data_IF_280385955016
#
_entry.id   IF_280385955016
#
_cell.length_a   1.000
_cell.length_b   1.000
_cell.length_c   1.000
_cell.angle_alpha   90.00
_cell.angle_beta   90.00
_cell.angle_gamma   90.00
#
_symmetry.space_group_name_H-M   'P 1'
#
loop_
_entity.id
_entity.type
_entity.pdbx_description
1 polymer ?
#
# COMPACT_ATOMS: atom_id res chain seq x y z
N UNK A 1 3.50 4.12 21.89
CA UNK A 1 3.56 3.43 21.07
C UNK A 1 3.99 3.73 19.73
N UNK A 2 5.08 3.78 19.00
CA UNK A 2 5.03 4.09 17.35
C UNK A 2 4.34 2.67 16.92
N UNK A 3 4.11 3.05 15.32
CA UNK A 3 3.60 2.19 15.08
C UNK A 3 4.97 1.14 13.62
N UNK A 4 6.18 1.54 14.21
CA UNK A 4 7.14 1.06 13.48
C UNK A 4 7.55 -0.62 14.29
N UNK A 5 7.04 0.07 16.17
CA UNK A 5 7.65 -0.34 17.51
C UNK A 5 6.40 -2.03 17.16
N UNK A 6 5.05 -1.36 16.50
CA UNK A 6 4.60 -2.42 16.92
C UNK A 6 4.71 -3.68 15.28
N UNK A 7 4.95 -2.63 14.39
CA UNK A 7 5.29 -3.96 13.06
C UNK A 7 6.65 -4.59 13.47
N UNK A 8 7.62 -3.92 13.96
CA UNK A 8 8.82 -4.86 14.29
C UNK A 8 8.61 -6.25 15.39
N UNK A 9 7.48 -5.71 16.21
CA UNK A 9 6.94 -6.94 16.94
C UNK A 9 6.21 -7.86 16.52
N UNK A 10 5.73 -7.61 15.38
CA UNK A 10 5.05 -8.97 14.79
C UNK A 10 5.90 -9.26 13.48
N UNK A 11 6.86 -9.05 13.54
CA UNK A 11 8.21 -9.84 12.71
C UNK A 11 7.81 -9.54 11.06
N UNK A 12 7.59 -7.80 11.09
CA UNK A 12 7.65 -7.50 9.48
C UNK A 12 8.94 -6.75 9.26
N UNK A 13 9.95 -7.80 8.42
CA UNK A 13 11.23 -6.78 8.12
C UNK A 13 10.56 -5.76 7.03
N UNK A 14 10.78 -4.68 7.02
CA UNK A 14 9.92 -3.52 6.07
C UNK A 14 11.15 -3.42 5.14
N UNK A 15 12.51 -4.46 5.14
CA UNK A 15 12.98 -4.10 3.99
C UNK A 15 12.84 -4.86 2.88
N UNK A 16 11.99 -6.12 3.34
CA UNK A 16 12.13 -7.20 2.42
C UNK A 16 11.12 -7.65 1.98
N UNK A 17 9.21 -7.41 2.51
CA UNK A 17 8.39 -7.06 2.04
C UNK A 17 7.40 -5.98 1.66
N UNK A 18 6.39 -5.89 0.66
CA UNK A 18 5.87 -4.62 -0.36
C UNK A 18 4.92 -4.41 1.49
N UNK A 19 5.52 -3.10 1.14
CA UNK A 19 4.57 -2.16 1.62
C UNK A 19 3.57 -0.98 1.99
N UNK A 20 2.40 -0.77 2.42
CA UNK A 20 1.88 0.66 2.15
C UNK A 20 1.47 1.29 3.43
N UNK A 21 1.40 2.73 3.63
CA UNK A 21 0.69 3.24 5.09
C UNK A 21 -0.76 3.64 4.47
N UNK A 22 -1.89 3.44 5.47
CA UNK A 22 -3.07 3.98 5.03
C UNK A 22 -3.20 4.88 6.49
N UNK A 23 -3.70 6.12 5.97
CA UNK A 23 -4.33 6.89 7.00
C UNK A 23 -5.81 7.16 7.13
N UNK A 24 -5.99 5.69 7.13
CA UNK A 24 -7.56 5.94 7.61
C UNK A 24 -8.43 7.00 8.38
N UNK A 25 -10.05 6.65 8.50
CA UNK A 25 -10.94 7.58 9.48
C UNK A 25 -10.24 9.12 8.75
N UNK A 26 -10.43 9.66 8.01
CA UNK A 26 -10.49 10.87 6.96
C UNK A 26 -11.49 11.52 7.66
N UNK A 27 -12.80 10.72 8.09
CA UNK A 27 -14.22 11.54 8.11
C UNK A 27 -14.23 12.12 9.56
N UNK A 28 -13.25 11.94 10.52
CA UNK A 28 -13.50 12.13 11.68
C UNK A 28 -13.01 13.76 11.88
N UNK A 29 -13.79 14.43 12.51
CA UNK A 29 -13.56 16.07 12.90
C UNK A 29 -11.86 16.48 13.53
N UNK A 30 -11.40 15.68 14.08
CA UNK A 30 -9.95 15.55 14.86
C UNK A 30 -9.02 14.94 14.11
N UNK A 31 -9.34 14.88 12.39
CA UNK A 31 -8.42 13.91 11.45
C UNK A 31 -7.30 15.29 11.48
N UNK A 32 -6.10 14.26 11.10
CA UNK A 32 -4.78 15.92 11.60
C UNK A 32 -4.74 15.49 10.16
N UNK A 33 -4.63 16.92 9.64
CA UNK A 33 -4.88 16.87 7.64
C UNK A 33 -3.93 16.42 7.20
N UNK A 34 -3.87 16.45 6.06
CA UNK A 34 -3.59 16.05 4.42
C UNK A 34 -1.38 16.09 5.05
N UNK A 35 -1.78 16.84 4.24
CA UNK A 35 -0.99 18.15 4.49
C UNK A 35 0.49 17.82 5.69
N UNK A 36 -0.30 17.84 6.46
CA UNK A 36 0.50 17.79 7.90
C UNK A 36 1.32 16.22 7.96
N UNK A 37 0.45 15.26 7.94
CA UNK A 37 0.69 13.90 7.71
C UNK A 37 2.13 13.71 6.73
N UNK A 38 2.15 14.21 5.29
CA UNK A 38 2.84 14.06 4.12
C UNK A 38 4.17 14.92 4.70
N UNK A 39 3.82 16.14 5.09
CA UNK A 39 5.31 16.72 5.27
C UNK A 39 5.96 16.07 6.90
N UNK A 40 5.38 15.43 7.89
CA UNK A 40 5.73 14.40 8.93
C UNK A 40 6.40 13.01 8.50
N UNK A 41 5.78 12.50 7.56
CA UNK A 41 6.39 11.26 6.94
C UNK A 41 7.42 11.80 5.54
N UNK A 42 7.56 13.05 5.31
CA UNK A 42 8.27 12.80 3.75
C UNK A 42 9.46 11.72 3.39
N UNK A 43 9.87 11.50 4.57
CA UNK A 43 11.13 11.29 4.42
C UNK A 43 10.94 9.12 4.43
N UNK A 44 9.35 8.77 4.56
CA UNK A 44 9.43 7.57 4.53
C UNK A 44 9.25 6.83 3.02
N UNK A 45 10.01 5.71 3.51
CA UNK A 45 10.16 5.40 1.72
C UNK A 45 8.97 4.28 0.85
N UNK A 46 8.07 4.23 1.89
CA UNK A 46 6.68 3.62 1.66
C UNK A 46 5.71 5.02 1.32
N UNK A 47 4.72 4.34 0.18
CA UNK A 47 3.15 5.10 -0.19
C UNK A 47 2.64 5.59 0.68
N UNK A 48 2.40 6.82 0.71
CA UNK A 48 1.01 7.07 2.11
C UNK A 48 -0.32 6.89 1.09
N UNK A 49 -1.17 6.39 1.88
CA UNK A 49 -2.48 6.62 1.03
C UNK A 49 -3.70 7.59 2.45
N UNK A 50 -4.70 7.59 1.85
CA UNK A 50 -5.57 8.58 3.43
C UNK A 50 -7.36 7.59 2.29
N UNK A 51 -7.66 7.44 3.72
CA UNK A 51 -9.06 6.29 3.80
C UNK A 51 -10.45 6.73 4.16
N UNK A 52 -11.56 6.22 3.79
CA UNK A 52 -12.66 6.36 5.01
C UNK A 52 -13.45 5.02 4.65
N UNK A 53 -12.78 4.13 5.96
CA UNK A 53 -13.22 2.66 5.27
C UNK A 53 -14.98 2.49 5.70
N UNK A 54 -15.39 3.64 6.02
CA UNK A 54 -17.06 3.30 6.09
C UNK A 54 -17.68 3.44 4.68
N UNK A 55 -16.77 4.45 3.82
CA UNK A 55 -17.65 5.15 2.39
C UNK A 55 -16.71 4.11 1.21
N UNK A 56 -15.85 3.50 2.10
CA UNK A 56 -15.16 2.89 0.89
C UNK A 56 -13.44 3.79 0.58
N UNK A 57 -14.15 4.90 0.57
CA UNK A 57 -12.89 6.00 0.01
C UNK A 57 -11.35 5.73 0.54
N UNK A 58 -10.48 5.20 -0.70
CA UNK A 58 -9.47 5.32 -0.46
C UNK A 58 -8.96 4.08 -0.37
N UNK A 59 -9.81 3.08 -0.16
CA UNK A 59 -9.39 1.49 0.29
C UNK A 59 -9.24 0.88 -0.67
N UNK A 60 -9.79 0.24 -1.60
CA UNK A 60 -9.22 0.22 -3.19
C UNK A 60 -8.11 0.42 -3.60
N UNK A 61 -8.28 2.29 -3.40
CA UNK A 61 -6.82 2.77 -4.52
C UNK A 61 -5.20 2.50 -3.34
N UNK A 62 -5.27 1.86 -2.42
CA UNK A 62 -4.90 1.35 -1.28
C UNK A 62 -4.32 0.65 -1.66
N UNK A 63 -5.11 -0.61 -1.99
CA UNK A 63 -4.65 -2.07 -1.88
C UNK A 63 -4.44 -2.44 -3.32
N UNK A 64 -4.50 -1.61 -4.28
CA UNK A 64 -4.10 -1.45 -5.81
C UNK A 64 -3.07 -1.50 -5.48
N UNK A 65 -2.39 -0.17 -5.01
CA UNK A 65 -0.83 0.10 -4.61
C UNK A 65 -0.33 -0.97 -4.14
N UNK A 66 -0.38 -1.62 -3.04
CA UNK A 66 -0.18 -2.45 -2.16
C UNK A 66 0.31 -3.55 -3.37
N UNK A 67 -0.73 -4.08 -4.65
CA UNK A 67 -0.69 -5.21 -5.35
C UNK A 67 0.33 -4.87 -6.62
N UNK A 68 0.58 -3.69 -6.94
CA UNK A 68 1.68 -3.21 -7.64
C UNK A 68 2.85 -2.94 -7.15
N UNK A 69 3.18 -3.02 -5.24
CA UNK A 69 4.32 -3.08 -4.79
C UNK A 69 5.06 -4.38 -4.92
N UNK A 70 3.83 -5.29 -4.64
CA UNK A 70 4.32 -6.79 -4.83
C UNK A 70 4.42 -7.63 -5.85
N UNK A 71 3.89 -7.06 -6.88
CA UNK A 71 3.80 -7.11 -8.67
C UNK A 71 5.47 -7.11 -8.80
N UNK A 72 5.98 -6.12 -8.94
CA UNK A 72 7.53 -5.57 -9.06
C UNK A 72 8.40 -5.91 -8.54
N UNK A 73 7.88 -6.30 -6.77
CA UNK A 73 8.73 -7.08 -6.09
C UNK A 73 9.37 -8.70 -6.40
N UNK A 74 8.14 -8.81 -7.11
CA UNK A 74 8.82 -10.57 -7.17
C UNK A 74 8.52 -10.49 -8.89
N UNK A 75 8.17 -9.99 -9.76
CA UNK A 75 8.61 -9.70 -11.22
C UNK A 75 9.91 -10.60 -11.58
N UNK A 76 10.84 -10.00 -11.24
CA UNK A 76 11.96 -9.98 -11.69
C UNK A 76 12.58 -11.87 -11.60
N UNK A 77 12.01 -11.82 -9.93
CA UNK A 77 12.40 -12.95 -9.66
C UNK A 77 11.56 -14.30 -10.08
N UNK A 78 10.42 -14.38 -10.46
CA UNK A 78 9.62 -15.33 -11.00
C UNK A 78 9.64 -15.18 -12.08
N UNK A 79 9.58 -13.99 -12.90
CA UNK A 79 9.18 -13.76 -15.03
C UNK A 79 8.40 -13.36 -14.88
N UNK A 80 7.02 -13.07 -14.27
CA UNK A 80 5.57 -12.72 -14.34
C UNK A 80 5.16 -12.50 -15.54
N UNK A 81 5.95 -11.26 -16.24
CA UNK A 81 5.92 -10.65 -17.69
C UNK A 81 6.45 -11.57 -18.35
N UNK A 82 7.74 -12.03 -18.31
CA UNK A 82 8.77 -12.72 -19.37
C UNK A 82 8.32 -13.92 -19.69
N UNK A 83 8.01 -14.73 -18.36
CA UNK A 83 7.98 -16.16 -18.70
C UNK A 83 6.19 -16.67 -18.36
N UNK A 84 5.91 -16.00 -17.82
CA UNK A 84 4.11 -16.54 -17.80
C UNK A 84 3.14 -15.63 -18.65
N UNK A 85 3.13 -14.25 -19.35
CA UNK A 85 2.54 -13.45 -19.98
C UNK A 85 1.81 -12.70 -19.03
N UNK A 86 2.29 -12.70 -17.72
CA UNK A 86 0.94 -11.86 -16.64
C UNK A 86 1.76 -10.71 -16.76
N UNK A 87 1.18 -9.51 -17.47
CA UNK A 87 1.88 -8.28 -17.02
C UNK A 87 0.95 -7.53 -15.29
N UNK A 88 1.74 -6.64 -14.77
CA UNK A 88 1.58 -5.70 -13.69
C UNK A 88 -0.41 -5.30 -13.93
N UNK A 89 -0.71 -5.07 -14.79
CA UNK A 89 -2.16 -4.35 -15.26
C UNK A 89 -2.90 -5.69 -15.11
N UNK A 90 -2.61 -6.29 -15.39
CA UNK A 90 -3.41 -7.71 -15.82
C UNK A 90 -3.47 -8.75 -14.33
N UNK A 91 -2.55 -8.61 -13.70
CA UNK A 91 -2.03 -8.72 -11.95
C UNK A 91 -3.31 -7.89 -11.21
N UNK A 92 -3.41 -6.67 -11.59
CA UNK A 92 -3.71 -5.98 -10.89
C UNK A 92 -5.39 -6.13 -10.68
N UNK A 93 -5.38 -6.34 -12.27
CA UNK A 93 -7.06 -6.21 -12.72
C UNK A 93 -7.72 -7.60 -12.48
N UNK A 94 -7.16 -8.70 -12.58
CA UNK A 94 -7.62 -10.10 -12.34
C UNK A 94 -7.79 -10.10 -10.51
N UNK A 95 -7.15 -9.75 -9.60
CA UNK A 95 -7.40 -9.62 -8.06
C UNK A 95 -8.18 -8.73 -8.43
N UNK A 96 -8.72 -7.69 -8.94
CA UNK A 96 -9.54 -6.19 -8.64
C UNK A 96 -10.93 -6.60 -8.92
N UNK A 97 -10.94 -8.08 -9.71
CA UNK A 97 -12.27 -8.05 -10.56
C UNK A 97 -12.76 -7.19 -11.51
N UNK A 98 -11.37 -6.91 -12.41
CA UNK A 98 -12.04 -5.80 -13.28
C UNK A 98 -11.63 -6.32 -14.95
N UNK A 99 -12.30 -6.07 -15.87
CA UNK A 99 -12.03 -6.40 -16.95
C UNK A 99 -10.63 -6.27 -17.80
#
# INVERSE_FOLDING_TARGET
QSMADNCHRVGLDFEHIPLVVQFNKRDLPGAVPEAEIRERWEAAPWPLHFAVALTGDGVEATFESLLRALYRRHDAELGLARDHGVSEQAFVAGILGRP
#
